data_IF_622927104382
#
_entry.id   IF_622927104382
#
_cell.length_a   1.000
_cell.length_b   1.000
_cell.length_c   1.000
_cell.angle_alpha   90.00
_cell.angle_beta   90.00
_cell.angle_gamma   90.00
#
_symmetry.space_group_name_H-M   'P 1'
#
loop_
_entity.id
_entity.type
_entity.pdbx_description
1 polymer ?
#
# COMPACT_ATOMS: atom_id res chain seq x y z
N UNK A 1 14.35 -13.94 7.00
CA UNK A 1 15.38 -14.65 6.08
C UNK A 1 15.65 -15.44 4.55
N UNK A 2 14.34 -15.89 4.33
CA UNK A 2 14.39 -16.52 2.79
C UNK A 2 14.45 -14.88 1.99
N UNK A 3 13.38 -14.22 1.86
CA UNK A 3 13.24 -13.14 1.07
C UNK A 3 14.56 -12.66 0.80
N UNK A 4 15.15 -12.02 2.24
CA UNK A 4 16.85 -11.02 2.51
C UNK A 4 17.82 -11.82 1.51
N UNK A 5 17.82 -13.28 1.71
CA UNK A 5 19.04 -14.17 1.02
C UNK A 5 18.83 -14.64 -0.59
N UNK A 6 17.32 -14.73 -1.20
CA UNK A 6 17.28 -14.40 -2.31
C UNK A 6 17.78 -13.45 -3.04
N UNK A 7 17.47 -11.80 -2.09
CA UNK A 7 17.54 -10.68 -2.69
C UNK A 7 19.01 -10.31 -2.77
N UNK A 8 19.74 -11.14 -1.93
CA UNK A 8 21.19 -11.02 -1.77
C UNK A 8 22.23 -11.77 -2.83
N UNK A 9 21.42 -13.01 -3.17
CA UNK A 9 21.97 -14.00 -3.86
C UNK A 9 21.39 -13.39 -5.92
N UNK A 10 20.88 -12.38 -5.74
CA UNK A 10 20.55 -11.92 -7.16
C UNK A 10 21.64 -11.00 -7.69
N UNK A 11 22.36 -10.50 -6.62
CA UNK A 11 23.52 -9.51 -7.44
C UNK A 11 23.12 -8.39 -7.84
N UNK A 12 21.98 -7.27 -7.17
CA UNK A 12 21.25 -6.00 -7.79
C UNK A 12 20.58 -5.62 -6.78
N UNK A 13 20.34 -5.71 -5.60
CA UNK A 13 20.18 -5.57 -4.48
C UNK A 13 21.48 -5.05 -3.32
N UNK A 14 21.60 -3.37 -2.81
CA UNK A 14 22.55 -3.17 -1.95
C UNK A 14 21.73 -3.23 -0.66
N UNK A 15 21.11 -3.07 -0.15
CA UNK A 15 20.45 -2.68 0.89
C UNK A 15 18.99 -2.70 1.24
N UNK A 16 18.40 -3.39 1.79
CA UNK A 16 17.58 -4.37 2.46
C UNK A 16 16.70 -4.06 3.46
N UNK A 17 15.67 -3.32 3.85
CA UNK A 17 14.72 -3.28 5.07
C UNK A 17 13.32 -3.86 5.05
N UNK A 18 12.71 -4.54 6.16
CA UNK A 18 11.86 -4.92 6.47
C UNK A 18 10.98 -4.49 7.50
N UNK A 19 9.46 -4.08 7.53
CA UNK A 19 9.08 -4.42 8.58
C UNK A 19 8.93 -4.89 10.09
N UNK A 20 10.08 -6.35 9.86
CA UNK A 20 9.88 -7.26 10.73
C UNK A 20 11.61 -7.22 11.28
N UNK A 21 12.63 -6.05 11.06
CA UNK A 21 13.94 -5.70 11.44
C UNK A 21 13.77 -4.45 12.07
N UNK A 22 14.73 -3.93 12.57
CA UNK A 22 14.89 -2.63 13.32
C UNK A 22 15.87 -1.73 13.29
N UNK A 23 16.66 -2.14 11.68
CA UNK A 23 17.41 -1.42 11.02
C UNK A 23 17.48 -1.72 9.35
N UNK A 24 17.79 -1.19 8.68
CA UNK A 24 18.66 -1.09 7.53
C UNK A 24 19.77 -2.07 7.43
N UNK A 25 19.74 -3.23 6.58
CA UNK A 25 20.80 -4.11 6.71
C UNK A 25 21.44 -3.70 5.12
N UNK A 26 23.09 -3.97 5.16
CA UNK A 26 23.93 -4.01 3.94
C UNK A 26 23.64 -5.56 3.49
N UNK A 27 23.01 -6.08 1.78
CA UNK A 27 23.22 -7.24 1.77
C UNK A 27 23.88 -6.95 0.33
N UNK A 28 24.45 -6.19 -0.46
CA UNK A 28 25.38 -6.23 -1.64
C UNK A 28 26.46 -5.67 -1.20
N UNK A 29 26.96 -5.90 -2.15
CA UNK A 29 29.01 -5.16 -2.29
C UNK A 29 29.42 -3.99 -2.46
N UNK A 30 28.06 -2.88 -2.36
CA UNK A 30 28.30 -1.76 -2.25
C UNK A 30 28.14 -1.27 -3.89
N UNK A 31 28.30 -2.51 -5.20
CA UNK A 31 27.81 -1.39 -6.70
C UNK A 31 26.71 -2.12 -7.14
N UNK A 32 26.23 -2.56 -6.01
CA UNK A 32 24.40 -2.65 -6.53
C UNK A 32 23.77 -1.40 -6.57
N UNK A 33 22.33 -1.74 -7.29
CA UNK A 33 22.04 -0.22 -7.84
C UNK A 33 20.18 -0.04 -6.83
N UNK A 34 19.73 -1.18 -6.86
CA UNK A 34 18.80 -1.01 -5.95
C UNK A 34 18.66 -1.30 -4.42
N UNK A 35 17.62 -0.84 -4.07
CA UNK A 35 17.39 -1.01 -2.33
C UNK A 35 15.76 -1.45 -2.20
N UNK A 36 15.43 -2.38 -1.40
CA UNK A 36 14.15 -3.39 -1.26
C UNK A 36 13.84 -2.89 0.25
N UNK A 37 12.48 -2.77 -0.38
CA UNK A 37 12.01 -2.41 1.66
C UNK A 37 10.62 -3.94 1.17
N UNK A 38 10.14 -4.54 2.46
CA UNK A 38 9.15 -5.53 2.47
C UNK A 38 8.48 -5.23 3.34
N UNK A 39 7.33 -5.36 3.47
CA UNK A 39 6.19 -6.20 4.52
C UNK A 39 6.29 -7.42 4.22
N UNK A 40 6.54 -8.28 5.12
CA UNK A 40 6.63 -9.70 4.78
C UNK A 40 5.52 -10.16 4.77
N UNK A 41 4.29 -9.99 5.37
CA UNK A 41 3.36 -10.52 6.09
C UNK A 41 2.28 -9.26 6.48
N UNK A 42 1.64 -8.59 5.53
CA UNK A 42 0.31 -7.76 5.94
C UNK A 42 -0.68 -8.05 6.32
N UNK A 43 -1.69 -7.96 7.26
CA UNK A 43 -2.32 -8.71 8.19
C UNK A 43 -2.57 -9.84 8.74
N UNK A 44 -0.84 -9.69 9.62
CA UNK A 44 -0.83 -10.98 10.39
C UNK A 44 -1.99 -11.40 11.45
N UNK A 45 -2.36 -10.49 11.86
CA UNK A 45 -3.87 -10.96 12.95
C UNK A 45 -4.65 -11.76 12.21
N UNK A 46 -4.45 -11.53 10.89
CA UNK A 46 -5.96 -12.10 9.76
C UNK A 46 -5.92 -13.65 9.71
N UNK A 47 -4.46 -14.15 9.73
CA UNK A 47 -4.16 -15.88 9.66
C UNK A 47 -4.59 -16.59 10.50
N UNK A 48 -5.04 -16.20 11.98
CA UNK A 48 -5.85 -16.81 12.99
C UNK A 48 -7.33 -16.90 12.78
N UNK A 49 -8.12 -15.97 11.97
CA UNK A 49 -9.14 -16.54 11.39
C UNK A 49 -9.07 -16.59 10.34
N UNK A 50 -7.98 -17.51 9.62
CA UNK A 50 -7.97 -17.91 8.14
C UNK A 50 -8.42 -17.00 6.45
N UNK A 51 -8.22 -15.91 7.05
CA UNK A 51 -8.32 -14.19 5.85
C UNK A 51 -7.42 -14.45 5.28
N UNK A 52 -7.61 -13.85 4.10
CA UNK A 52 -6.53 -13.09 3.03
C UNK A 52 -5.65 -12.03 3.81
N UNK A 53 -4.13 -12.47 3.39
CA UNK A 53 -3.06 -11.79 3.82
C UNK A 53 -2.19 -11.26 2.98
N UNK A 54 -1.07 -10.81 2.84
CA UNK A 54 -0.19 -10.26 1.72
C UNK A 54 1.24 -10.37 2.27
N UNK A 55 1.79 -9.96 1.16
CA UNK A 55 3.59 -9.35 1.79
C UNK A 55 3.66 -7.94 0.61
N UNK A 56 4.09 -7.29 1.07
CA UNK A 56 4.51 -5.72 0.45
C UNK A 56 5.75 -5.76 0.36
N UNK A 57 6.06 -5.29 -0.70
CA UNK A 57 7.78 -4.80 -1.43
C UNK A 57 7.58 -3.55 -2.17
N UNK A 58 8.58 -2.70 -1.72
CA UNK A 58 9.17 -1.42 -2.67
C UNK A 58 10.44 -1.50 -3.12
N UNK A 59 10.75 -1.33 -4.27
CA UNK A 59 11.91 -1.27 -4.89
C UNK A 59 12.29 0.23 -5.56
N UNK A 60 13.46 0.71 -4.58
CA UNK A 60 14.26 2.00 -4.99
C UNK A 60 15.46 1.68 -5.52
N UNK A 61 15.70 2.84 -5.80
CA UNK A 61 17.00 3.71 -6.35
C UNK A 61 17.63 4.70 -5.63
N UNK A 62 19.06 4.42 -5.55
CA UNK A 62 19.55 5.84 -5.07
C UNK A 62 19.53 5.53 -3.15
N UNK A 63 18.45 5.60 -2.65
CA UNK A 63 17.88 5.50 -1.00
C UNK A 63 17.06 4.64 -0.52
N UNK A 64 17.13 3.95 0.29
CA UNK A 64 15.53 3.66 1.10
C UNK A 64 14.95 4.50 1.81
N UNK A 65 15.75 5.50 2.51
CA UNK A 65 14.98 6.66 3.32
C UNK A 65 14.56 7.96 1.95
N UNK A 66 13.86 9.19 2.33
CA UNK A 66 13.66 10.00 1.20
C UNK A 66 12.20 10.06 0.77
N UNK A 67 12.18 10.55 -0.26
CA UNK A 67 10.73 10.76 -0.59
C UNK A 67 10.12 9.60 -1.65
N UNK A 68 9.45 8.56 -1.59
CA UNK A 68 8.98 7.86 -2.69
C UNK A 68 8.74 8.22 -4.14
N UNK A 69 8.31 9.32 -4.18
CA UNK A 69 8.23 9.75 -5.80
C UNK A 69 9.62 9.65 -6.67
N UNK A 70 10.80 10.32 -5.91
CA UNK A 70 11.87 9.77 -6.59
C UNK A 70 13.19 9.26 -6.71
N UNK A 71 12.63 7.86 -5.24
CA UNK A 71 13.28 7.02 -5.23
C UNK A 71 12.64 5.97 -5.49
N UNK A 72 11.17 5.82 -5.46
CA UNK A 72 10.99 4.29 -6.06
C UNK A 72 10.73 4.08 -7.58
N UNK A 73 10.97 3.19 -7.71
CA UNK A 73 10.89 2.77 -8.93
C UNK A 73 10.55 1.08 -9.66
N UNK A 74 9.68 0.55 -8.40
CA UNK A 74 8.96 -0.54 -8.74
C UNK A 74 8.33 -0.69 -7.69
N UNK A 75 7.09 -1.38 -7.56
CA UNK A 75 6.49 -1.60 -6.28
C UNK A 75 5.82 -3.14 -6.61
N UNK A 76 5.62 -4.22 -5.78
CA UNK A 76 4.19 -5.20 -5.77
C UNK A 76 3.85 -5.55 -4.59
N UNK A 77 2.87 -5.84 -4.16
CA UNK A 77 1.81 -6.85 -3.73
C UNK A 77 1.73 -8.22 -3.66
N UNK A 78 2.02 -9.01 -2.83
CA UNK A 78 0.89 -10.76 -3.05
C UNK A 78 0.12 -10.57 -2.14
N UNK A 79 -1.08 -11.23 -2.92
CA UNK A 79 -2.11 -11.12 -1.78
C UNK A 79 -2.50 -13.50 -2.03
N UNK A 80 -2.28 -13.68 -0.74
CA UNK A 80 -2.87 -14.89 -0.48
C UNK A 80 -4.04 -15.38 0.17
N UNK A 81 -4.69 -15.10 -0.49
CA UNK A 81 -6.00 -15.72 -0.75
C UNK A 81 -6.55 -17.06 -1.41
N UNK A 82 -8.04 -17.35 -1.81
CA UNK A 82 -8.22 -18.94 -2.60
C UNK A 82 -7.66 -19.00 -3.97
N UNK A 83 -6.70 -17.29 -4.71
CA UNK A 83 -5.97 -17.20 -5.55
C UNK A 83 -4.59 -16.58 -4.85
N UNK A 84 -3.65 -17.36 -5.09
CA UNK A 84 -2.48 -16.41 -4.73
C UNK A 84 -2.41 -15.77 -5.90
N UNK A 85 -2.14 -14.28 -5.64
CA UNK A 85 -1.68 -13.16 -6.90
C UNK A 85 -1.00 -11.87 -6.46
N UNK A 86 -0.51 -11.65 -7.22
CA UNK A 86 0.62 -10.50 -7.62
C UNK A 86 0.34 -9.70 -8.60
N UNK A 87 0.24 -7.99 -7.80
CA UNK A 87 -0.22 -7.00 -8.46
C UNK A 87 1.00 -6.33 -8.45
N UNK A 88 2.03 -5.77 -9.24
CA UNK A 88 2.79 -5.55 -9.77
C UNK A 88 2.30 -3.63 -10.56
N UNK A 89 3.69 -3.17 -10.21
CA UNK A 89 4.36 -1.78 -11.30
C UNK A 89 5.62 -1.45 -11.78
N UNK A 90 6.13 -1.30 -12.68
CA UNK A 90 7.51 -0.86 -12.95
C UNK A 90 7.60 1.14 -13.36
N UNK A 91 6.37 1.61 -12.69
CA UNK A 91 6.10 3.03 -13.63
C UNK A 91 5.50 2.83 -14.77
N UNK A 92 5.09 1.99 -15.62
CA UNK A 92 4.06 2.10 -16.57
C UNK A 92 3.10 1.15 -16.68
N UNK A 93 2.27 1.99 -15.95
CA UNK A 93 0.83 0.96 -15.63
C UNK A 93 1.22 -0.42 -14.31
N UNK A 94 0.03 -0.69 -14.39
CA UNK A 94 -0.52 -1.83 -12.95
C UNK A 94 -1.21 -2.92 -13.47
N UNK A 95 -0.27 -4.37 -13.10
CA UNK A 95 -0.42 -5.30 -13.96
C UNK A 95 -0.74 -6.24 -12.73
N UNK A 96 -2.00 -7.33 -13.11
CA UNK A 96 -2.12 -8.07 -11.89
C UNK A 96 -1.58 -9.64 -12.88
N UNK A 97 -1.17 -10.40 -12.12
CA UNK A 97 -0.38 -11.97 -12.07
C UNK A 97 -1.33 -12.76 -11.37
N UNK A 98 -1.26 -14.14 -11.38
CA UNK A 98 -1.63 -15.48 -10.63
C UNK A 98 -0.88 -16.21 -11.11
N UNK A 99 -0.49 -16.93 -9.69
CA UNK A 99 0.27 -17.97 -9.65
C UNK A 99 -0.83 -19.62 -10.34
N UNK A 100 -0.17 -19.73 -11.29
CA UNK A 100 0.00 -21.12 -11.65
C UNK A 100 0.79 -22.42 -10.80
N UNK A 101 -0.33 -23.82 -11.25
CA UNK A 101 0.34 -25.03 -10.85
C UNK A 101 1.50 -24.97 -10.94
N UNK A 102 1.74 -24.68 -11.88
CA UNK A 102 3.38 -24.80 -11.89
C UNK A 102 4.52 -24.28 -11.49
N UNK A 103 3.83 -23.39 -10.15
CA UNK A 103 4.82 -21.92 -9.47
C UNK A 103 5.43 -20.77 -10.41
N UNK A 104 4.58 -20.48 -11.63
CA UNK A 104 4.61 -19.06 -12.17
C UNK A 104 3.68 -18.72 -12.29
N UNK A 105 4.07 -17.09 -12.13
CA UNK A 105 3.15 -16.26 -12.22
C UNK A 105 2.61 -15.43 -13.87
N UNK A 106 1.31 -15.81 -13.45
CA UNK A 106 1.25 -15.82 -15.36
C UNK A 106 0.21 -14.14 -15.15
N UNK A 107 0.47 -13.44 -16.51
CA UNK A 107 -0.66 -12.11 -16.84
C UNK A 107 -1.68 -12.75 -16.23
N UNK A 108 -2.73 -12.23 -15.43
CA UNK A 108 -4.56 -12.44 -15.87
C UNK A 108 -4.95 -10.80 -16.16
N UNK A 109 -4.43 -10.03 -15.68
CA UNK A 109 -4.75 -8.49 -16.06
C UNK A 109 -4.17 -7.29 -16.22
N UNK A 110 -3.65 -7.20 -17.49
CA UNK A 110 -2.61 -6.05 -17.81
C UNK A 110 -3.35 -4.45 -17.69
N UNK A 111 -2.65 -3.82 -16.95
CA UNK A 111 -2.81 -2.29 -16.91
C UNK A 111 -4.23 -1.85 -16.34
N UNK A 112 -4.23 -2.35 -14.79
CA UNK A 112 -5.30 -1.76 -14.43
C UNK A 112 -5.68 -0.29 -14.37
N UNK A 113 -7.06 0.14 -13.90
CA UNK A 113 -7.11 1.33 -14.58
C UNK A 113 -8.86 1.90 -13.53
N UNK A 114 -7.83 2.72 -12.24
CA UNK A 114 -9.48 3.17 -11.19
C UNK A 114 -10.13 4.19 -12.39
N UNK A 115 -11.43 3.48 -12.20
CA UNK A 115 -12.64 4.80 -12.58
C UNK A 115 -12.28 5.97 -11.52
N UNK A 116 -12.13 7.84 -12.44
CA UNK A 116 -12.52 8.44 -11.35
C UNK A 116 -13.11 8.77 -10.06
N UNK A 117 -14.36 8.09 -9.84
CA UNK A 117 -15.28 7.71 -8.95
C UNK A 117 -15.70 6.07 -8.99
N UNK A 118 -15.48 5.67 -7.81
CA UNK A 118 -15.69 3.91 -7.38
C UNK A 118 -17.08 4.05 -6.66
N UNK A 119 -17.55 2.90 -6.24
CA UNK A 119 -18.38 2.61 -5.22
C UNK A 119 -18.24 2.01 -4.58
N UNK A 120 -17.17 1.56 -3.50
CA UNK A 120 -16.59 0.84 -2.77
C UNK A 120 -15.89 1.26 -1.75
N UNK A 121 -16.13 1.45 -0.38
CA UNK A 121 -15.07 1.68 0.71
C UNK A 121 -14.20 0.92 1.91
N UNK A 122 -13.29 0.84 2.35
CA UNK A 122 -12.53 0.14 3.28
C UNK A 122 -12.48 1.32 4.31
N UNK A 123 -12.68 0.68 5.73
CA UNK A 123 -11.97 2.08 6.98
C UNK A 123 -10.92 1.24 7.82
N UNK A 124 -10.49 1.83 8.72
CA UNK A 124 -9.76 1.55 9.14
C UNK A 124 -9.77 2.49 10.67
N UNK A 125 -9.34 1.76 12.02
CA UNK A 125 -9.82 2.37 13.19
C UNK A 125 -10.89 2.39 13.89
N UNK A 126 -11.26 2.77 15.15
CA UNK A 126 -12.58 2.82 15.82
C UNK A 126 -13.18 3.45 15.69
N UNK A 127 -14.47 3.95 15.61
CA UNK A 127 -15.01 5.18 15.01
C UNK A 127 -14.88 6.00 16.38
N UNK A 128 -15.07 5.88 17.20
CA UNK A 128 -14.90 6.58 18.65
C UNK A 128 -13.56 7.36 18.43
N UNK A 129 -12.67 7.01 18.17
CA UNK A 129 -11.57 7.51 17.96
C UNK A 129 -10.59 8.42 16.69
N UNK A 130 -12.12 8.54 15.54
CA UNK A 130 -11.88 9.13 14.35
C UNK A 130 -12.03 10.88 14.98
N UNK A 131 -11.46 11.28 13.77
CA UNK A 131 -11.49 12.43 13.84
C UNK A 131 -12.89 13.46 13.52
N UNK A 132 -13.72 14.75 13.56
CA UNK A 132 -14.71 14.93 12.89
C UNK A 132 -14.67 15.15 11.06
N UNK A 133 -13.66 15.29 10.71
CA UNK A 133 -13.50 15.51 9.52
C UNK A 133 -13.65 14.23 8.81
N UNK A 134 -13.04 13.21 9.03
CA UNK A 134 -13.06 11.52 8.66
C UNK A 134 -14.52 11.35 8.85
N UNK A 135 -15.23 11.12 10.28
CA UNK A 135 -16.73 11.39 10.25
C UNK A 135 -17.89 11.65 9.24
N UNK A 136 -17.46 12.72 9.01
CA UNK A 136 -18.13 13.59 7.84
C UNK A 136 -17.77 12.68 6.54
N UNK A 137 -17.04 12.64 6.21
CA UNK A 137 -16.60 12.13 5.25
C UNK A 137 -16.91 10.51 4.87
N UNK A 138 -16.68 10.01 5.97
CA UNK A 138 -17.77 8.26 5.83
C UNK A 138 -18.93 8.55 5.81
N UNK A 139 -19.72 9.87 6.46
CA UNK A 139 -21.11 9.85 6.66
C UNK A 139 -21.30 10.25 4.68
N UNK A 140 -21.00 10.99 4.54
CA UNK A 140 -20.71 11.32 2.83
C UNK A 140 -21.05 10.29 1.95
N UNK A 141 -19.77 9.07 2.23
CA UNK A 141 -19.54 7.71 1.27
C UNK A 141 -20.91 6.81 1.76
N UNK A 142 -21.39 6.74 2.48
CA UNK A 142 -22.82 6.13 3.32
C UNK A 142 -23.60 6.71 2.68
N UNK A 143 -23.94 8.06 2.72
CA UNK A 143 -25.25 8.98 1.98
C UNK A 143 -25.64 8.61 0.58
N UNK A 144 -24.54 8.58 -0.16
CA UNK A 144 -24.09 8.34 -1.40
C UNK A 144 -23.90 7.01 -1.92
N UNK A 145 -24.54 5.95 -1.21
CA UNK A 145 -24.67 4.59 -1.09
C UNK A 145 -23.45 4.34 -2.08
N UNK A 146 -22.08 3.69 -1.07
CA UNK A 146 -21.20 3.32 -1.21
C UNK A 146 -21.01 1.96 -0.33
N UNK A 147 -21.01 0.97 -1.12
CA UNK A 147 -20.85 -0.44 -0.39
C UNK A 147 -19.29 -0.87 0.87
N UNK A 148 -19.46 -1.04 1.93
CA UNK A 148 -18.11 -1.35 2.83
C UNK A 148 -17.80 -2.65 2.32
N UNK A 149 -16.29 -2.64 2.00
CA UNK A 149 -15.79 -3.71 1.86
C UNK A 149 -14.43 -3.90 2.76
N UNK A 150 -14.45 -4.04 4.08
CA UNK A 150 -13.38 -4.18 5.23
C UNK A 150 -12.55 -5.75 5.88
N UNK A 151 -12.10 -6.53 5.32
CA UNK A 151 -11.22 -7.42 5.89
C UNK A 151 -10.71 -7.61 6.82
N UNK A 152 -9.98 -6.27 7.40
CA UNK A 152 -8.81 -6.17 8.36
C UNK A 152 -7.65 -6.22 8.17
N UNK A 153 -7.23 -6.16 6.90
CA UNK A 153 -5.65 -6.12 6.10
C UNK A 153 -5.71 -5.32 4.99
N UNK A 154 -4.29 -4.59 5.10
CA UNK A 154 -4.02 -3.51 4.07
C UNK A 154 -4.09 -3.93 2.55
N UNK A 155 -3.25 -4.73 2.29
CA UNK A 155 -2.94 -5.56 1.18
C UNK A 155 -4.87 -6.42 0.40
N UNK A 156 -5.32 -6.97 0.93
CA UNK A 156 -6.76 -7.44 0.74
C UNK A 156 -7.87 -6.19 0.45
N UNK A 157 -7.64 -5.10 1.15
CA UNK A 157 -8.68 -4.33 0.95
C UNK A 157 -8.13 -3.47 0.03
N UNK A 158 -6.61 -3.07 -0.44
CA UNK A 158 -6.48 -2.28 -1.59
C UNK A 158 -6.67 -3.03 -2.80
N UNK A 159 -6.21 -4.67 -3.07
CA UNK A 159 -6.80 -5.52 -4.35
C UNK A 159 -8.20 -4.98 -4.10
N UNK A 160 -9.20 -4.95 -2.91
CA UNK A 160 -10.46 -4.92 -3.47
C UNK A 160 -10.94 -3.73 -4.57
N UNK A 161 -10.25 -2.32 -3.93
CA UNK A 161 -10.35 -1.55 -5.06
C UNK A 161 -9.28 -1.62 -5.98
N UNK A 162 -8.30 -2.06 -6.37
CA UNK A 162 -7.98 -2.02 -7.49
C UNK A 162 -8.90 -3.23 -8.67
N UNK A 163 -9.18 -4.36 -7.83
CA UNK A 163 -9.72 -5.06 -8.95
C UNK A 163 -11.31 -4.52 -9.06
N UNK A 164 -11.90 -4.19 -8.23
CA UNK A 164 -13.22 -3.59 -8.50
C UNK A 164 -13.44 -2.43 -9.28
N UNK A 165 -12.14 -1.70 -10.05
CA UNK A 165 -11.97 -0.58 -10.61
C UNK A 165 -12.07 0.70 -10.09
N UNK A 166 -12.07 0.90 -8.25
CA UNK A 166 -12.34 2.15 -7.91
C UNK A 166 -13.03 1.88 -6.66
N UNK A 167 -13.20 2.89 -6.00
CA UNK A 167 -13.06 3.07 -4.61
C UNK A 167 -12.27 3.57 -3.55
N UNK A 168 -11.97 3.45 -2.41
CA UNK A 168 -11.17 4.15 -1.41
C UNK A 168 -10.93 3.43 -0.19
N UNK A 169 -9.80 3.46 0.25
CA UNK A 169 -9.61 3.12 1.51
C UNK A 169 -8.43 3.76 2.32
N UNK A 170 -9.18 3.68 3.79
CA UNK A 170 -8.85 4.61 4.68
C UNK A 170 -8.29 3.93 6.18
N UNK A 171 -7.33 4.82 6.36
CA UNK A 171 -6.72 4.66 7.88
C UNK A 171 -6.25 5.85 8.14
N UNK A 172 -7.17 6.55 8.74
CA UNK A 172 -7.49 7.90 9.16
C UNK A 172 -5.97 8.08 10.91
N UNK A 173 -5.90 9.12 10.90
CA UNK A 173 -5.25 9.88 12.24
C UNK A 173 -6.20 9.46 13.40
N UNK A 174 -5.48 8.98 14.72
CA UNK A 174 -6.22 8.57 15.50
C UNK A 174 -6.39 9.42 16.67
N UNK A 175 -7.13 9.37 17.85
CA UNK A 175 -6.54 10.34 18.57
C UNK A 175 -5.60 9.87 19.93
N UNK A 176 -5.26 8.10 19.26
CA UNK A 176 -4.46 7.71 20.09
C UNK A 176 -3.02 7.13 19.01
N UNK A 177 -2.90 7.80 18.01
CA UNK A 177 -2.12 7.07 16.92
C UNK A 177 -2.20 8.93 16.20
N UNK A 178 -1.88 10.08 16.31
CA UNK A 178 -2.09 10.98 15.64
C UNK A 178 -1.51 10.71 14.34
N UNK A 179 -0.23 10.38 14.26
CA UNK A 179 0.92 10.19 13.17
C UNK A 179 -0.07 8.75 12.04
N UNK A 180 -0.82 8.40 12.39
CA UNK A 180 -1.58 7.14 11.64
C UNK A 180 -1.08 6.02 12.83
N UNK A 181 -1.38 4.82 12.19
CA UNK A 181 -0.75 3.10 12.49
C UNK A 181 0.19 2.65 11.35
N UNK A 182 0.19 2.24 10.15
CA UNK A 182 0.40 2.31 9.01
C UNK A 182 2.25 2.77 8.96
N UNK A 183 2.60 1.79 8.09
CA UNK A 183 3.94 2.20 8.18
C UNK A 183 4.62 2.85 6.77
N UNK A 184 4.88 3.88 6.69
CA UNK A 184 5.09 5.27 5.25
C UNK A 184 5.92 4.08 4.66
N UNK A 185 6.88 3.35 4.43
CA UNK A 185 8.38 2.78 3.64
C UNK A 185 8.02 1.48 3.17
N UNK A 186 7.16 1.18 4.34
CA UNK A 186 6.78 -0.46 4.40
C UNK A 186 5.57 -1.01 3.57
N UNK A 187 4.66 0.10 3.44
CA UNK A 187 2.86 -0.32 3.00
C UNK A 187 2.63 0.63 2.24
N UNK A 188 2.75 2.21 2.92
CA UNK A 188 1.93 3.46 2.23
C UNK A 188 2.51 3.51 0.95
N UNK A 189 3.93 3.91 1.21
CA UNK A 189 4.75 4.02 -0.28
C UNK A 189 4.62 3.28 -1.15
N UNK A 190 4.81 1.90 -1.76
CA UNK A 190 4.57 1.00 -2.37
C UNK A 190 2.84 1.04 -2.90
N UNK A 191 2.21 0.75 -2.06
CA UNK A 191 0.86 0.83 -2.15
C UNK A 191 0.25 1.85 -3.05
N UNK A 192 0.70 3.49 -2.66
CA UNK A 192 0.45 4.73 -3.68
C UNK A 192 1.34 4.38 -4.86
N UNK A 193 2.37 4.11 -5.08
CA UNK A 193 2.40 4.15 -6.56
C UNK A 193 2.16 3.37 -6.75
N UNK A 194 1.53 1.80 -6.57
CA UNK A 194 1.14 0.79 -7.59
C UNK A 194 -0.58 1.64 -7.52
N UNK A 195 -1.31 1.95 -6.80
CA UNK A 195 -2.25 3.25 -6.78
C UNK A 195 -2.20 4.39 -8.24
N UNK A 196 -1.15 4.95 -7.76
CA UNK A 196 -1.01 6.05 -8.88
C UNK A 196 -0.72 5.88 -10.27
N UNK A 197 -0.20 4.68 -10.17
CA UNK A 197 0.34 4.11 -11.98
C UNK A 197 -1.69 3.39 -12.08
N UNK A 198 -2.07 3.05 -11.22
CA UNK A 198 -3.09 2.73 -11.78
C UNK A 198 -4.47 3.69 -11.87
N UNK A 199 -4.06 5.28 -12.34
CA UNK A 199 -4.90 6.67 -12.17
C UNK A 199 -5.64 6.72 -10.80
N UNK A 200 -5.15 6.11 -9.59
CA UNK A 200 -5.59 6.60 -8.40
C UNK A 200 -4.76 7.78 -8.25
N UNK A 201 -5.07 8.28 -6.47
CA UNK A 201 -4.39 8.91 -5.34
C UNK A 201 -4.07 8.05 -4.49
N UNK A 202 -3.24 9.22 -3.22
CA UNK A 202 -2.88 8.82 -1.97
C UNK A 202 -2.72 9.71 -1.42
N UNK A 203 -2.95 10.04 -0.13
CA UNK A 203 -2.93 10.93 0.73
C UNK A 203 -2.89 10.92 1.88
N UNK A 204 -1.77 11.34 3.04
CA UNK A 204 -2.35 11.51 4.07
C UNK A 204 -3.25 12.45 4.52
N UNK A 205 -3.99 13.15 4.16
CA UNK A 205 -4.98 14.51 3.81
C UNK A 205 -4.65 15.66 4.03
N UNK A 206 -3.32 15.52 3.98
CA UNK A 206 -2.47 17.04 3.23
C UNK A 206 -1.58 17.08 1.98
N UNK A 207 -1.00 15.72 2.39
CA UNK A 207 0.21 15.59 1.26
C UNK A 207 0.38 14.10 0.72
N UNK A 208 0.51 14.14 -0.57
CA UNK A 208 0.49 13.06 -1.11
C UNK A 208 1.87 12.07 -0.39
N UNK A 209 1.28 10.40 -0.60
CA UNK A 209 2.02 9.45 0.35
C UNK A 209 3.65 9.54 -0.30
N UNK A 210 3.54 9.56 -1.61
CA UNK A 210 5.15 9.60 -2.18
C UNK A 210 6.04 10.66 -2.04
N UNK A 211 5.11 12.00 -1.98
CA UNK A 211 5.77 13.11 -1.30
C UNK A 211 6.13 13.37 -0.23
N UNK A 212 5.71 12.34 1.04
CA UNK A 212 6.41 12.24 2.16
C UNK A 212 7.61 11.91 2.06
N UNK A 213 8.70 12.38 3.00
CA UNK A 213 9.74 12.14 3.34
C UNK A 213 9.95 10.51 4.37
N UNK A 214 10.68 10.10 3.92
CA UNK A 214 10.79 9.00 5.27
C UNK A 214 11.92 9.34 5.97
N UNK A 215 11.90 9.66 7.02
CA UNK A 215 12.81 9.90 7.73
C UNK A 215 14.06 8.73 8.71
N UNK A 216 12.97 7.80 9.11
CA UNK A 216 12.88 6.75 9.81
C UNK A 216 12.53 5.30 9.20
N UNK A 217 12.91 4.23 9.41
CA UNK A 217 12.20 3.24 8.99
C UNK A 217 10.72 3.15 9.56
N UNK A 218 10.72 3.28 11.02
CA UNK A 218 9.56 3.22 11.99
C UNK A 218 8.37 4.13 11.60
N UNK A 219 8.62 5.18 10.63
CA UNK A 219 7.55 6.42 10.75
C UNK A 219 6.66 5.76 10.08
N UNK A 220 4.99 6.55 10.96
CA UNK A 220 3.65 6.13 10.05
C UNK A 220 3.51 7.42 9.55
N UNK A 221 2.13 7.09 8.85
CA UNK A 221 1.30 8.03 8.31
C UNK A 221 -0.40 7.76 8.37
N UNK A 222 -1.01 8.62 8.48
CA UNK A 222 -2.75 8.33 7.90
C UNK A 222 -2.92 7.74 6.38
N UNK A 223 -3.69 7.51 5.71
CA UNK A 223 -4.13 7.06 4.61
C UNK A 223 -5.32 7.41 3.83
N UNK A 224 -5.59 7.92 2.84
CA UNK A 224 -6.79 8.09 2.59
C UNK A 224 -5.96 7.51 0.96
N UNK A 225 -6.77 6.33 0.16
CA UNK A 225 -5.98 5.70 -1.34
C UNK A 225 -6.98 5.22 -2.00
N UNK A 226 -6.87 5.35 -3.18
CA UNK A 226 -7.73 4.60 -4.17
C UNK A 226 -8.10 5.63 -5.20
N UNK A 227 -9.32 5.94 -6.00
CA UNK A 227 -9.74 6.65 -6.86
C UNK A 227 -10.09 8.17 -6.48
N UNK A 228 -9.79 8.83 -7.45
CA UNK A 228 -9.29 10.45 -7.11
C UNK A 228 -10.29 11.04 -7.04
N UNK A 229 -11.56 11.00 -7.45
CA UNK A 229 -13.05 11.40 -6.28
C UNK A 229 -13.06 11.78 -5.04
N UNK A 230 -12.73 10.02 -4.22
CA UNK A 230 -13.46 9.88 -2.90
C UNK A 230 -11.78 10.17 -2.53
N UNK A 231 -10.31 10.21 -2.67
CA UNK A 231 -9.27 10.82 -2.33
C UNK A 231 -9.55 12.52 -2.10
N UNK A 232 -10.01 13.31 -2.95
CA UNK A 232 -10.06 14.52 -3.41
C UNK A 232 -11.19 14.59 -2.31
N UNK A 233 -12.35 14.58 -2.20
CA UNK A 233 -13.24 14.56 -0.88
C UNK A 233 -12.92 14.29 0.38
N UNK A 234 -12.34 13.22 0.86
CA UNK A 234 -11.63 13.00 1.95
C UNK A 234 -10.71 14.20 2.20
N UNK A 235 -9.86 14.88 1.42
CA UNK A 235 -9.43 16.16 1.54
C UNK A 235 -10.15 17.36 1.97
N UNK A 236 -11.18 17.40 1.26
CA UNK A 236 -11.83 18.29 1.22
C UNK A 236 -12.58 18.59 3.12
N UNK A 237 -12.77 17.47 3.51
CA UNK A 237 -13.81 17.00 4.83
C UNK A 237 -12.66 17.55 5.57
N UNK A 238 -11.19 16.94 5.58
CA UNK A 238 -10.11 17.30 6.49
C UNK A 238 -9.77 18.05 6.38
N UNK A 239 -10.14 19.43 6.11
CA UNK A 239 -9.43 20.61 6.08
C UNK A 239 -10.83 21.19 6.39
N UNK A 240 -11.84 20.80 6.35
CA UNK A 240 -13.01 21.92 6.52
C UNK A 240 -13.53 21.04 8.18
#
# INVERSE_FOLDING_TARGET
>A
VILKNQLQFSGFVREYASEEQDAVVEIGRGTEKYFVTADPLDGSSLVETNLAIGTIIGIHNGAILGDGRTTMVAALYITYGPLITMVYSAGKGTHEFVLNREGEYVLSQENIRLKEKGDIYSLGGLRKDWTPGHLRFVEFLEADGYKLRYSGGFVPDINQVLIKNGGVFTYPALKKSPRGKLRLLFELQPMAFLIEQAGGSATDGKTKILDISVEDIGQRSAIYIGSRFEVAKAKEFLEA
#
